data_IF_952165079829
#
_entry.id   IF_952165079829
#
_cell.length_a   1.000
_cell.length_b   1.000
_cell.length_c   1.000
_cell.angle_alpha   90.00
_cell.angle_beta   90.00
_cell.angle_gamma   90.00
#
_symmetry.space_group_name_H-M   'P 1'
#
loop_
_entity.id
_entity.type
_entity.pdbx_description
1 polymer ?
#
# COMPACT_ATOMS: atom_id res chain seq x y z
N UNK A 1 52.94 65.27 -28.95
CA UNK A 1 53.18 63.92 -28.58
C UNK A 1 51.37 63.70 -28.28
N UNK A 2 50.94 63.15 -29.20
CA UNK A 2 49.64 62.96 -29.12
C UNK A 2 49.36 61.42 -28.27
N UNK A 3 48.89 61.14 -27.22
CA UNK A 3 49.11 59.64 -26.54
C UNK A 3 47.26 59.08 -26.90
N UNK A 4 46.88 58.52 -27.52
CA UNK A 4 45.65 57.32 -28.19
C UNK A 4 45.74 57.00 -26.75
N UNK A 5 44.52 56.57 -25.77
CA UNK A 5 43.67 56.11 -24.93
C UNK A 5 43.12 55.13 -25.65
N UNK A 6 43.34 53.90 -25.82
CA UNK A 6 42.24 52.63 -26.27
C UNK A 6 41.41 52.66 -25.21
N UNK A 7 40.14 52.17 -24.93
CA UNK A 7 39.39 52.18 -24.21
C UNK A 7 38.78 50.56 -24.20
N UNK A 8 39.12 48.94 -23.66
CA UNK A 8 38.99 47.98 -23.99
C UNK A 8 37.67 47.71 -23.08
N UNK A 9 36.35 47.78 -23.87
CA UNK A 9 35.03 47.10 -23.24
C UNK A 9 35.56 45.91 -23.43
N UNK A 10 35.47 45.03 -21.98
CA UNK A 10 35.02 44.04 -21.53
C UNK A 10 33.56 43.79 -21.03
N UNK A 11 33.33 42.77 -22.52
CA UNK A 11 31.64 42.49 -22.72
C UNK A 11 31.63 40.75 -21.52
N UNK A 12 30.75 41.93 -20.52
CA UNK A 12 30.58 40.50 -19.62
C UNK A 12 29.26 39.67 -20.06
N UNK A 13 29.49 38.73 -20.61
CA UNK A 13 28.50 37.80 -21.14
C UNK A 13 27.52 36.79 -19.79
N UNK A 14 26.75 37.54 -19.35
CA UNK A 14 26.29 36.58 -17.81
C UNK A 14 25.61 35.59 -19.01
N UNK A 15 26.02 33.97 -18.48
CA UNK A 15 25.43 32.69 -18.35
C UNK A 15 24.41 33.19 -17.40
N UNK A 16 22.60 33.14 -18.11
CA UNK A 16 21.51 32.95 -17.22
C UNK A 16 21.88 31.47 -17.12
N UNK A 17 22.49 30.75 -15.84
CA UNK A 17 22.09 29.31 -14.94
C UNK A 17 20.21 29.28 -15.14
N UNK A 18 19.43 28.65 -15.86
CA UNK A 18 18.71 28.10 -15.84
C UNK A 18 18.50 27.76 -13.69
N UNK A 19 17.27 27.89 -13.15
CA UNK A 19 17.44 27.16 -12.23
C UNK A 19 17.27 25.57 -12.38
N UNK A 20 18.02 24.91 -11.54
CA UNK A 20 18.31 23.32 -12.04
C UNK A 20 17.20 23.24 -11.06
N UNK A 21 16.13 22.33 -11.71
CA UNK A 21 14.98 22.21 -11.30
C UNK A 21 15.13 20.84 -9.91
N UNK A 22 14.30 21.51 -9.07
CA UNK A 22 15.06 20.26 -7.44
C UNK A 22 14.60 18.83 -8.01
N UNK A 23 15.12 18.02 -7.35
CA UNK A 23 14.84 16.80 -7.28
C UNK A 23 13.73 16.86 -6.85
N UNK A 24 12.59 15.62 -7.12
CA UNK A 24 11.50 14.89 -6.64
C UNK A 24 11.93 13.80 -5.70
N UNK A 25 11.96 13.98 -4.66
CA UNK A 25 12.15 12.87 -3.46
C UNK A 25 11.49 11.97 -2.93
N UNK A 26 11.57 11.06 -4.09
CA UNK A 26 10.45 9.65 -3.54
C UNK A 26 10.87 9.21 -2.21
N UNK A 27 9.72 8.27 -1.52
CA UNK A 27 10.04 7.74 -0.27
C UNK A 27 8.94 6.81 0.08
N UNK A 28 9.01 5.80 0.81
CA UNK A 28 8.35 4.77 0.94
C UNK A 28 8.07 4.40 2.85
N UNK A 29 6.87 3.78 3.11
CA UNK A 29 7.25 3.44 4.14
C UNK A 29 8.42 1.92 4.65
N UNK A 30 8.34 1.19 5.80
CA UNK A 30 9.38 0.71 5.71
C UNK A 30 9.00 -1.07 5.57
N UNK A 31 7.85 -1.57 5.59
CA UNK A 31 7.17 -2.53 4.68
C UNK A 31 7.65 -3.08 3.47
N UNK A 32 7.32 -4.23 3.21
CA UNK A 32 7.38 -5.18 2.13
C UNK A 32 7.13 -4.26 0.57
N UNK A 33 5.58 -4.20 1.07
CA UNK A 33 4.79 -3.58 -0.41
C UNK A 33 5.28 -1.60 -0.29
N UNK A 34 5.80 -1.18 0.84
CA UNK A 34 5.94 0.30 0.83
C UNK A 34 7.23 0.60 0.09
N UNK A 35 8.49 -0.47 0.28
CA UNK A 35 9.47 -0.94 -0.61
C UNK A 35 9.21 -0.79 -1.89
N UNK A 36 8.41 -2.27 -2.29
CA UNK A 36 8.25 -2.72 -3.85
C UNK A 36 7.42 -1.30 -4.43
N UNK A 37 6.06 -0.49 -3.98
CA UNK A 37 5.64 0.72 -4.92
C UNK A 37 6.08 2.06 -4.79
N UNK A 38 7.70 2.50 -3.42
CA UNK A 38 8.50 3.09 -3.85
C UNK A 38 9.46 2.59 -4.69
N UNK A 39 9.65 2.05 -4.83
CA UNK A 39 10.67 1.36 -6.87
C UNK A 39 9.83 1.63 -7.47
N UNK A 40 8.59 1.40 -7.38
CA UNK A 40 7.52 1.48 -9.01
C UNK A 40 7.87 2.70 -9.33
N UNK A 41 7.27 3.91 -8.49
CA UNK A 41 7.08 5.18 -8.19
C UNK A 41 8.52 5.90 -8.84
N UNK A 42 9.47 5.58 -8.26
CA UNK A 42 10.96 6.16 -8.58
C UNK A 42 11.70 5.61 -9.99
N UNK A 43 11.30 4.35 -10.06
CA UNK A 43 11.85 4.01 -11.63
C UNK A 43 11.21 4.08 -12.70
N UNK A 44 9.75 4.85 -12.43
CA UNK A 44 8.80 4.92 -13.58
C UNK A 44 9.33 6.08 -13.81
N UNK A 45 9.14 7.01 -13.00
CA UNK A 45 9.32 8.66 -12.78
C UNK A 45 10.97 9.45 -13.47
N UNK A 46 11.75 8.30 -13.06
CA UNK A 46 12.84 7.77 -13.94
C UNK A 46 13.13 8.07 -15.57
N UNK A 47 12.61 6.77 -15.51
CA UNK A 47 12.34 6.47 -17.10
C UNK A 47 11.96 7.66 -17.62
N UNK A 48 10.81 8.18 -16.95
CA UNK A 48 10.59 9.26 -17.64
C UNK A 48 10.94 10.53 -17.75
N UNK A 49 12.15 10.80 -17.74
CA UNK A 49 13.31 11.91 -17.13
C UNK A 49 13.19 12.81 -16.28
N UNK A 50 12.52 12.57 -15.18
CA UNK A 50 12.23 13.42 -14.40
C UNK A 50 13.12 13.15 -13.22
N UNK A 51 13.86 14.08 -12.34
CA UNK A 51 15.02 14.32 -11.53
C UNK A 51 14.54 13.67 -9.88
N UNK A 52 14.89 12.53 -9.82
CA UNK A 52 14.32 11.61 -8.88
C UNK A 52 15.83 11.06 -8.11
N UNK A 53 14.96 11.91 -6.72
CA UNK A 53 16.08 11.13 -5.56
C UNK A 53 15.57 10.69 -5.04
N UNK A 54 15.68 8.91 -4.50
CA UNK A 54 15.43 7.76 -3.54
C UNK A 54 15.70 8.45 -2.62
N UNK A 55 14.88 8.00 -1.27
CA UNK A 55 14.39 7.72 0.25
C UNK A 55 14.02 6.86 0.78
N UNK A 56 13.84 6.05 0.06
CA UNK A 56 12.94 4.78 0.25
C UNK A 56 13.28 4.05 1.57
N UNK A 57 11.84 3.57 2.22
CA UNK A 57 11.66 3.00 3.17
C UNK A 57 11.96 3.52 5.14
N UNK A 58 12.04 4.73 4.90
CA UNK A 58 12.28 5.87 5.79
C UNK A 58 11.66 5.50 7.24
N UNK A 59 10.50 5.13 7.38
CA UNK A 59 10.25 4.74 8.46
C UNK A 59 8.31 3.92 8.24
N UNK A 60 8.24 3.62 9.29
CA UNK A 60 6.38 3.59 9.73
C UNK A 60 5.48 5.03 8.75
N UNK A 61 4.00 4.42 8.65
CA UNK A 61 3.18 5.36 8.34
C UNK A 61 3.52 7.12 8.91
N UNK A 62 3.40 6.91 10.41
CA UNK A 62 3.62 8.41 10.87
C UNK A 62 4.99 8.98 10.55
N UNK A 63 5.70 8.59 10.34
CA UNK A 63 7.32 8.91 10.31
C UNK A 63 7.61 9.68 8.80
N UNK A 64 6.80 8.77 7.73
CA UNK A 64 6.48 9.09 6.45
C UNK A 64 5.84 9.76 6.28
N UNK A 65 4.72 10.38 7.06
CA UNK A 65 3.54 11.06 6.45
C UNK A 65 3.80 12.48 7.52
N UNK A 66 4.49 12.63 8.28
CA UNK A 66 5.53 13.98 8.85
C UNK A 66 6.71 14.65 7.67
N UNK A 67 7.27 13.68 7.50
CA UNK A 67 8.66 13.58 6.45
C UNK A 67 7.76 14.62 4.93
N UNK A 68 6.73 13.95 4.55
CA UNK A 68 6.08 14.58 3.43
C UNK A 68 5.33 16.18 4.15
N UNK A 69 4.88 16.39 5.19
CA UNK A 69 4.40 17.38 5.25
C UNK A 69 4.91 18.64 5.89
N UNK A 70 6.54 18.29 6.48
CA UNK A 70 8.19 18.68 6.50
C UNK A 70 8.77 19.20 5.46
N UNK A 71 7.76 19.07 3.83
CA UNK A 71 8.79 18.93 2.95
C UNK A 71 10.48 18.12 2.95
N UNK A 72 10.64 16.87 3.27
CA UNK A 72 11.40 16.67 3.59
C UNK A 72 11.49 15.41 2.67
N UNK A 73 10.27 14.83 1.52
CA UNK A 73 9.89 14.43 0.93
C UNK A 73 8.98 14.80 0.17
N UNK A 74 8.83 14.40 -1.80
CA UNK A 74 7.85 14.99 -2.31
C UNK A 74 6.40 13.99 -2.34
N UNK A 75 7.32 12.96 -2.70
CA UNK A 75 6.03 11.62 -2.90
C UNK A 75 6.50 10.43 -2.07
N UNK A 76 5.58 9.90 -1.86
CA UNK A 76 5.47 8.09 -1.25
C UNK A 76 3.89 7.73 -1.82
N UNK A 77 3.67 6.04 -1.60
CA UNK A 77 2.26 5.36 -1.80
C UNK A 77 2.29 5.61 -0.19
N UNK A 78 0.87 6.28 -0.08
CA UNK A 78 0.19 5.69 0.93
C UNK A 78 -1.14 4.92 1.18
N UNK A 79 -2.34 5.18 1.93
CA UNK A 79 -3.35 4.08 2.17
C UNK A 79 -4.76 4.81 1.97
N UNK A 80 -5.69 4.88 1.13
CA UNK A 80 -6.60 5.31 1.87
C UNK A 80 -7.58 5.48 3.26
N UNK A 81 -7.19 4.33 3.76
CA UNK A 81 -7.97 4.12 5.09
C UNK A 81 -7.04 4.82 6.27
N UNK A 82 -5.76 4.78 6.29
CA UNK A 82 -5.12 5.97 7.00
C UNK A 82 -5.25 7.21 7.00
N UNK A 83 -6.08 7.81 6.12
CA UNK A 83 -6.55 8.84 6.11
C UNK A 83 -7.88 9.14 7.11
N UNK A 84 -8.28 7.95 7.63
CA UNK A 84 -9.85 8.11 8.17
C UNK A 84 -8.74 8.35 9.98
N UNK A 85 -7.76 8.04 9.95
CA UNK A 85 -7.11 7.94 11.44
C UNK A 85 -6.02 9.71 11.67
N UNK A 86 -5.79 9.91 9.74
CA UNK A 86 -4.87 11.74 9.96
C UNK A 86 -5.91 12.54 10.15
N UNK A 87 -7.34 12.51 10.37
CA UNK A 87 -8.19 13.40 10.37
C UNK A 87 -9.20 13.16 10.87
N UNK A 88 -8.96 12.15 12.02
CA UNK A 88 -9.68 12.08 12.96
C UNK A 88 -11.34 11.69 12.54
N UNK A 89 -11.32 10.52 11.54
CA UNK A 89 -12.98 10.83 11.13
C UNK A 89 -12.82 8.93 10.92
N UNK A 90 -12.01 8.47 12.02
CA UNK A 90 -12.21 6.28 12.13
C UNK A 90 -13.62 6.15 12.13
N UNK A 91 -14.36 6.50 12.58
CA UNK A 91 -15.87 5.87 12.52
C UNK A 91 -16.81 6.48 11.80
N UNK A 92 -16.15 6.75 10.15
CA UNK A 92 -17.39 6.97 9.76
C UNK A 92 -16.82 6.13 8.46
N UNK A 93 -18.60 5.67 8.06
CA UNK A 93 -18.56 4.24 7.10
C UNK A 93 -18.06 5.00 5.92
N UNK A 94 -17.48 5.93 5.44
CA UNK A 94 -16.84 7.09 4.35
C UNK A 94 -15.79 5.46 3.81
N UNK A 95 -15.15 5.23 4.93
CA UNK A 95 -13.81 4.49 4.46
C UNK A 95 -13.88 3.17 4.04
N UNK A 96 -15.09 2.44 4.14
CA UNK A 96 -15.25 1.36 4.10
C UNK A 96 -15.70 1.06 2.41
N UNK A 97 -15.83 2.06 1.49
CA UNK A 97 -16.24 2.34 0.48
C UNK A 97 -14.87 2.90 -0.54
N UNK A 98 -14.31 2.20 -1.52
CA UNK A 98 -12.94 2.29 -2.27
C UNK A 98 -13.01 4.23 -2.43
N UNK A 99 -14.04 4.35 -3.59
CA UNK A 99 -14.38 4.90 -4.40
C UNK A 99 -14.24 6.51 -3.22
N UNK A 100 -15.49 6.53 -2.16
CA UNK A 100 -15.74 7.32 -1.37
C UNK A 100 -14.37 7.55 -0.21
N UNK A 101 -13.71 6.36 0.06
CA UNK A 101 -12.64 7.01 0.92
C UNK A 101 -11.09 6.77 0.22
N UNK A 102 -11.41 7.09 -0.74
CA UNK A 102 -9.92 7.89 -2.25
C UNK A 102 -10.64 9.90 -2.49
N UNK A 103 -12.06 10.03 -2.66
CA UNK A 103 -12.22 11.08 -2.49
C UNK A 103 -12.41 12.07 -1.51
N UNK A 104 -12.46 10.95 0.13
CA UNK A 104 -13.17 11.83 1.13
C UNK A 104 -10.91 12.05 1.84
N UNK A 105 -10.40 11.40 1.29
CA UNK A 105 -8.63 11.56 1.45
C UNK A 105 -8.31 12.59 0.58
N UNK A 106 -8.65 12.76 -0.54
CA UNK A 106 -7.85 13.62 -1.12
C UNK A 106 -8.76 14.95 -0.77
N UNK A 107 -10.00 15.34 -0.94
CA UNK A 107 -10.45 16.58 -0.42
C UNK A 107 -9.72 16.74 0.95
N UNK A 108 -9.92 15.75 1.70
CA UNK A 108 -9.27 16.83 3.27
C UNK A 108 -7.52 16.85 3.31
N UNK A 109 -6.72 16.22 2.59
CA UNK A 109 -5.73 16.28 2.31
C UNK A 109 -5.16 17.60 1.65
N UNK A 110 -5.74 17.76 0.40
CA UNK A 110 -5.68 19.13 -0.77
C UNK A 110 -5.91 20.19 0.22
N UNK A 111 -7.07 20.17 1.29
CA UNK A 111 -7.63 21.21 1.96
C UNK A 111 -6.93 21.50 3.02
N UNK A 112 -6.23 20.84 3.79
CA UNK A 112 -5.69 21.02 5.12
C UNK A 112 -4.02 21.05 4.60
N UNK A 113 -3.29 20.21 4.13
CA UNK A 113 -1.99 19.95 4.02
C UNK A 113 -1.35 20.10 2.02
N UNK A 114 -2.52 20.84 1.50
CA UNK A 114 -1.72 20.79 -0.07
C UNK A 114 -0.93 19.33 -0.14
N UNK A 115 -1.50 18.67 -0.18
CA UNK A 115 -1.28 17.56 -0.87
C UNK A 115 -2.41 16.62 -1.19
N UNK A 116 -2.03 15.80 -2.97
CA UNK A 116 -2.81 15.76 -3.84
C UNK A 116 -2.68 13.88 -3.99
N UNK A 117 -3.69 13.63 -3.66
CA UNK A 117 -4.11 11.76 -3.93
C UNK A 117 -4.22 11.56 -5.58
N UNK A 118 -2.94 10.67 -6.15
CA UNK A 118 -3.32 10.26 -7.68
C UNK A 118 -4.32 8.95 -7.31
N UNK A 119 -3.86 8.65 -8.48
CA UNK A 119 -5.33 7.37 -8.66
C UNK A 119 -4.90 6.31 -7.92
N UNK A 120 -5.67 5.69 -7.15
CA UNK A 120 -5.65 4.47 -6.59
C UNK A 120 -5.26 3.17 -7.03
N UNK A 121 -4.59 2.30 -6.78
CA UNK A 121 -5.03 1.05 -6.67
C UNK A 121 -5.77 0.49 -6.65
N UNK A 122 -6.72 -0.84 -7.71
CA UNK A 122 -7.26 -1.03 -7.17
C UNK A 122 -7.69 -2.45 -5.60
N UNK A 123 -6.57 -3.11 -5.42
CA UNK A 123 -6.41 -3.54 -4.57
C UNK A 123 -6.24 -3.29 -2.91
N UNK A 124 -6.86 -3.84 -2.52
CA UNK A 124 -7.14 -3.49 -0.63
C UNK A 124 -6.38 -4.49 -0.04
N UNK A 125 -5.53 -3.38 1.10
CA UNK A 125 -4.39 -4.23 1.90
C UNK A 125 -5.33 -3.80 3.41
N UNK A 126 -6.64 -4.46 3.77
CA UNK A 126 -7.26 -4.63 4.27
C UNK A 126 -6.39 -5.63 5.48
N UNK A 127 -7.00 -5.75 6.64
CA UNK A 127 -7.00 -6.73 7.40
C UNK A 127 -8.02 -7.88 6.94
N UNK A 128 -7.87 -8.99 7.08
CA UNK A 128 -8.91 -9.82 6.29
C UNK A 128 -8.52 -11.38 7.15
N UNK A 129 -9.17 -12.40 6.78
CA UNK A 129 -8.90 -14.10 7.09
C UNK A 129 -9.10 -14.86 6.37
N UNK A 130 -8.03 -15.61 5.69
CA UNK A 130 -7.55 -16.35 4.76
C UNK A 130 -7.79 -17.69 5.75
N UNK A 131 -8.34 -18.73 4.36
CA UNK A 131 -8.38 -20.25 4.67
C UNK A 131 -7.27 -21.47 3.83
N UNK A 132 -7.00 -22.24 4.19
CA UNK A 132 -6.57 -23.05 3.35
C UNK A 132 -7.53 -23.12 2.26
N UNK A 133 -6.50 -23.28 1.01
CA UNK A 133 -7.25 -23.60 -0.36
C UNK A 133 -8.02 -25.20 -0.37
N UNK A 134 -7.55 -26.42 0.15
CA UNK A 134 -8.80 -27.54 0.28
C UNK A 134 -9.88 -26.55 1.46
N UNK A 135 -9.74 -25.99 2.21
CA UNK A 135 -11.01 -25.99 3.01
C UNK A 135 -11.78 -24.68 2.03
N UNK A 136 -11.28 -24.08 1.33
CA UNK A 136 -12.25 -23.01 0.41
C UNK A 136 -12.77 -24.14 -0.72
N UNK A 137 -12.25 -24.78 -0.89
CA UNK A 137 -13.02 -25.59 -1.77
C UNK A 137 -14.20 -26.54 -1.75
N UNK A 138 -13.50 -27.48 -0.98
CA UNK A 138 -14.55 -28.03 -0.01
C UNK A 138 -15.57 -27.97 0.61
N UNK A 139 -16.02 -26.39 1.13
CA UNK A 139 -16.83 -25.73 1.70
C UNK A 139 -17.39 -24.58 1.01
N UNK A 140 -17.14 -24.61 -0.53
CA UNK A 140 -17.56 -23.16 -1.17
C UNK A 140 -17.20 -21.71 -0.48
N UNK A 141 -16.11 -21.61 -0.23
CA UNK A 141 -15.49 -20.21 0.15
C UNK A 141 -15.14 -19.48 -0.07
N UNK A 142 -15.82 -18.31 -0.49
CA UNK A 142 -15.13 -17.00 -1.13
C UNK A 142 -15.01 -15.50 -0.20
N UNK A 143 -16.50 -15.65 0.02
CA UNK A 143 -16.52 -14.26 0.82
C UNK A 143 -16.52 -14.38 2.76
N UNK A 144 -16.80 -13.21 3.24
CA UNK A 144 -16.82 -13.44 4.52
C UNK A 144 -18.18 -14.07 5.15
N UNK A 145 -19.38 -13.14 4.53
CA UNK A 145 -20.66 -14.49 4.36
C UNK A 145 -20.40 -15.66 4.19
N UNK A 146 -20.06 -16.27 3.53
CA UNK A 146 -20.10 -17.89 3.09
C UNK A 146 -19.07 -18.57 4.28
N UNK A 147 -17.73 -17.60 4.35
CA UNK A 147 -17.18 -18.10 6.08
C UNK A 147 -17.86 -18.28 7.69
N UNK A 148 -19.04 -17.15 7.58
CA UNK A 148 -19.16 -17.32 8.87
C UNK A 148 -20.70 -18.41 8.92
N UNK A 149 -21.29 -18.12 8.03
CA UNK A 149 -22.47 -19.44 7.77
C UNK A 149 -21.55 -20.52 7.82
N UNK A 150 -20.55 -21.18 7.45
CA UNK A 150 -19.91 -22.45 7.49
C UNK A 150 -19.71 -22.58 9.15
N UNK A 151 -18.91 -21.59 9.80
CA UNK A 151 -18.36 -21.81 11.23
C UNK A 151 -19.55 -21.91 12.09
N UNK A 152 -20.58 -20.98 11.46
CA UNK A 152 -21.73 -20.90 12.08
C UNK A 152 -23.02 -22.39 12.30
N UNK A 153 -22.45 -23.02 10.97
CA UNK A 153 -22.90 -24.51 11.18
C UNK A 153 -21.50 -25.88 11.43
N UNK A 154 -20.88 -25.27 11.98
CA UNK A 154 -20.35 -25.97 13.08
C UNK A 154 -19.01 -26.46 11.97
N UNK A 155 -18.66 -25.60 11.07
CA UNK A 155 -17.62 -26.12 10.98
C UNK A 155 -16.35 -26.07 11.54
N UNK A 156 -15.40 -26.66 10.80
CA UNK A 156 -14.16 -27.45 11.73
C UNK A 156 -12.93 -26.24 11.20
N UNK A 157 -13.10 -25.23 11.82
CA UNK A 157 -12.44 -23.71 11.67
C UNK A 157 -10.93 -23.55 13.10
N UNK A 158 -10.16 -23.46 12.61
CA UNK A 158 -9.14 -22.90 13.60
C UNK A 158 -7.99 -21.86 12.93
N UNK A 159 -8.38 -20.37 13.51
CA UNK A 159 -7.39 -19.64 13.15
C UNK A 159 -5.91 -18.92 13.76
N UNK A 160 -5.11 -18.69 13.02
CA UNK A 160 -3.81 -18.52 13.66
C UNK A 160 -4.25 -16.26 13.60
N UNK A 161 -4.00 -15.65 14.72
CA UNK A 161 -4.21 -14.88 14.48
C UNK A 161 -3.32 -13.44 15.90
N UNK A 162 -3.27 -12.17 15.51
CA UNK A 162 -2.31 -11.46 16.28
C UNK A 162 -3.87 -11.15 17.36
N UNK A 163 -3.34 -10.96 18.91
CA UNK A 163 -3.96 -10.47 19.85
C UNK A 163 -5.00 -9.07 19.55
N UNK A 164 -4.32 -8.07 19.12
CA UNK A 164 -4.91 -6.94 18.34
C UNK A 164 -6.22 -7.61 17.18
N UNK A 165 -5.89 -8.26 16.32
CA UNK A 165 -6.66 -8.84 15.71
C UNK A 165 -8.08 -9.38 16.45
N UNK A 166 -7.76 -9.97 17.19
CA UNK A 166 -8.54 -11.02 17.91
C UNK A 166 -9.32 -10.10 18.85
N UNK A 167 -8.79 -8.82 19.83
CA UNK A 167 -9.24 -8.07 20.63
C UNK A 167 -9.76 -6.78 20.42
N UNK A 168 -9.52 -6.23 19.14
CA UNK A 168 -10.23 -4.97 18.59
C UNK A 168 -11.54 -5.19 18.32
N UNK A 169 -12.64 -4.09 19.14
CA UNK A 169 -13.71 -4.25 18.73
C UNK A 169 -13.90 -4.29 16.98
N UNK A 170 -13.36 -3.51 16.46
CA UNK A 170 -13.23 -2.86 15.47
C UNK A 170 -12.72 -4.22 14.29
N UNK A 171 -12.47 -5.31 14.32
CA UNK A 171 -12.00 -6.43 13.51
C UNK A 171 -12.30 -7.55 13.97
N UNK A 172 -12.18 -8.44 14.62
CA UNK A 172 -12.59 -9.88 14.80
C UNK A 172 -13.80 -9.75 15.05
N UNK A 173 -13.96 -9.36 16.55
CA UNK A 173 -15.40 -8.78 17.05
C UNK A 173 -17.28 -8.38 16.48
N UNK A 174 -15.84 -7.52 15.22
CA UNK A 174 -17.30 -7.19 14.44
C UNK A 174 -17.39 -7.65 13.13
N UNK A 175 -16.33 -8.82 12.64
CA UNK A 175 -16.60 -9.62 11.91
C UNK A 175 -17.89 -10.38 12.16
N UNK A 176 -17.53 -11.20 13.86
CA UNK A 176 -18.18 -11.97 14.28
C UNK A 176 -19.98 -11.50 14.37
N UNK A 177 -19.99 -10.39 14.79
CA UNK A 177 -21.22 -9.69 14.75
C UNK A 177 -22.35 -9.54 13.69
N UNK A 178 -21.22 -9.16 11.97
CA UNK A 178 -21.99 -8.74 10.90
C UNK A 178 -22.25 -9.77 10.11
N UNK A 179 -21.44 -11.27 10.37
CA UNK A 179 -21.12 -12.10 9.67
C UNK A 179 -22.02 -13.32 10.11
N UNK A 180 -22.25 -13.46 11.76
CA UNK A 180 -23.18 -14.47 12.31
C UNK A 180 -22.72 -15.87 12.95
N UNK A 181 -21.17 -15.14 13.24
CA UNK A 181 -20.41 -16.19 13.74
C UNK A 181 -20.05 -16.00 14.92
N UNK A 182 -19.16 -16.94 15.94
CA UNK A 182 -18.63 -17.03 16.91
C UNK A 182 -17.26 -17.97 16.90
N UNK A 183 -15.75 -17.58 17.41
CA UNK A 183 -15.02 -18.36 17.39
C UNK A 183 -15.03 -18.33 18.89
N UNK A 184 -14.82 -20.13 19.33
CA UNK A 184 -14.38 -20.14 20.75
C UNK A 184 -12.82 -20.06 21.07
N UNK A 185 -12.36 -20.07 22.22
CA UNK A 185 -10.89 -20.01 22.30
C UNK A 185 -9.75 -20.89 21.76
N UNK A 186 -10.60 -21.91 21.89
CA UNK A 186 -10.00 -23.52 21.40
C UNK A 186 -9.91 -23.28 19.58
N UNK A 187 -10.54 -22.25 19.19
CA UNK A 187 -10.93 -22.22 17.71
C UNK A 187 -9.63 -21.35 17.37
N UNK A 188 -9.19 -20.30 18.40
CA UNK A 188 -7.98 -19.23 18.20
C UNK A 188 -6.75 -19.85 18.53
N UNK A 189 -5.74 -19.07 17.83
CA UNK A 189 -3.93 -19.90 18.10
C UNK A 189 -3.89 -18.41 18.06
N UNK A 190 -3.34 -17.74 19.56
CA UNK A 190 -2.93 -16.26 19.09
C UNK A 190 -1.11 -16.38 19.27
N UNK A 191 -0.48 -16.09 17.99
CA UNK A 191 0.50 -15.36 17.89
C UNK A 191 1.02 -14.18 18.71
N UNK A 192 2.18 -14.08 18.82
CA UNK A 192 2.57 -13.00 19.46
C UNK A 192 3.06 -12.23 18.54
N UNK A 193 2.98 -10.89 18.45
CA UNK A 193 3.44 -9.60 17.27
C UNK A 193 2.02 -9.66 16.20
N UNK A 194 2.21 -9.24 15.54
CA UNK A 194 0.93 -8.59 13.97
C UNK A 194 1.54 -9.02 13.00
N UNK A 195 3.01 -9.89 13.35
CA UNK A 195 3.43 -10.68 11.27
C UNK A 195 2.46 -11.69 11.07
N UNK A 196 1.77 -11.13 9.93
CA UNK A 196 1.07 -12.49 9.17
C UNK A 196 2.02 -13.38 8.60
N UNK A 197 3.44 -13.31 8.34
CA UNK A 197 4.44 -14.32 7.59
C UNK A 197 4.10 -15.72 8.68
N UNK A 198 3.70 -15.18 9.99
CA UNK A 198 3.65 -16.23 11.14
C UNK A 198 2.29 -16.86 11.27
N UNK A 199 1.28 -15.79 10.95
CA UNK A 199 0.00 -16.71 10.75
C UNK A 199 -0.27 -17.31 9.62
N UNK A 200 -0.24 -16.95 8.54
CA UNK A 200 -0.20 -17.55 6.82
C UNK A 200 1.02 -18.99 7.34
N UNK A 201 1.74 -18.86 7.53
CA UNK A 201 2.91 -20.20 8.05
C UNK A 201 2.17 -21.45 8.89
N UNK A 202 1.29 -20.88 9.76
CA UNK A 202 0.85 -21.68 11.20
C UNK A 202 -0.51 -22.18 9.94
N UNK A 203 -1.32 -21.35 9.01
CA UNK A 203 -2.13 -22.25 8.40
C UNK A 203 -1.65 -23.28 7.13
N UNK A 204 -0.40 -22.87 6.51
CA UNK A 204 -0.31 -23.33 5.39
C UNK A 204 0.54 -25.13 5.90
N UNK A 205 1.02 -24.97 7.08
CA UNK A 205 1.59 -26.30 7.45
C UNK A 205 0.66 -27.13 8.29
N UNK A 206 -0.37 -26.09 8.45
CA UNK A 206 -1.24 -26.86 9.49
C UNK A 206 -1.47 -27.46 11.10
N UNK A 207 -0.29 -26.12 11.38
CA UNK A 207 0.68 -26.22 12.77
C UNK A 207 -0.80 -26.02 13.88
N UNK A 208 -0.84 -27.30 14.57
CA UNK A 208 -1.69 -27.15 16.17
C UNK A 208 -3.35 -27.61 15.31
N UNK A 209 -3.60 -27.66 14.19
CA UNK A 209 -4.66 -27.92 13.35
C UNK A 209 -5.13 -26.87 13.00
N UNK A 210 -5.06 -25.20 12.70
CA UNK A 210 -4.77 -24.34 11.86
C UNK A 210 -5.28 -24.23 10.62
N UNK A 211 -6.02 -23.55 10.53
CA UNK A 211 -6.32 -23.54 8.64
C UNK A 211 -6.92 -22.55 8.15
N UNK A 212 -7.39 -21.39 8.99
CA UNK A 212 -7.50 -20.25 8.75
C UNK A 212 -6.32 -19.26 9.43
N UNK A 213 -6.25 -18.09 8.50
CA UNK A 213 -5.48 -17.05 9.33
C UNK A 213 -5.51 -15.83 9.08
N UNK A 214 -5.48 -14.71 9.80
CA UNK A 214 -5.27 -13.73 9.98
C UNK A 214 -4.20 -12.83 8.88
N UNK A 215 -4.55 -12.30 8.02
CA UNK A 215 -3.46 -12.00 6.71
C UNK A 215 -3.70 -10.38 6.16
N UNK A 216 -3.11 -9.36 5.64
CA UNK A 216 -3.10 -8.25 4.88
C UNK A 216 -3.96 -9.30 3.62
N UNK A 217 -5.00 -8.00 2.82
CA UNK A 217 -5.03 -8.73 1.33
C UNK A 217 -3.97 -8.89 0.47
N UNK A 218 -3.10 -7.96 0.73
CA UNK A 218 -2.03 -8.14 -0.67
C UNK A 218 -0.70 -8.92 0.03
N UNK A 219 -1.09 -9.37 0.83
CA UNK A 219 0.36 -10.20 1.61
C UNK A 219 1.02 -11.43 0.75
N UNK A 220 1.89 -11.48 0.06
CA UNK A 220 2.42 -12.32 -0.79
C UNK A 220 2.61 -13.71 -0.62
N UNK A 221 2.86 -13.77 0.85
CA UNK A 221 2.67 -15.41 1.17
C UNK A 221 1.04 -16.05 1.22
N UNK A 222 0.25 -15.31 0.94
CA UNK A 222 -1.27 -15.71 0.40
C UNK A 222 -1.23 -16.66 -0.77
N UNK A 223 -0.87 -15.88 -1.73
CA UNK A 223 -0.87 -16.53 -2.79
C UNK A 223 0.70 -17.78 -2.97
N UNK A 224 1.51 -17.39 -2.80
CA UNK A 224 2.36 -18.45 -2.47
C UNK A 224 2.17 -19.51 -1.84
N UNK A 225 1.41 -19.32 -0.51
CA UNK A 225 1.34 -20.65 -0.36
C UNK A 225 -0.01 -21.24 0.03
N UNK A 226 -0.96 -20.59 -1.48
CA UNK A 226 -2.54 -21.51 -1.55
C UNK A 226 -3.62 -21.26 -0.52
N UNK A 227 -3.34 -20.06 0.06
CA UNK A 227 -4.52 -19.69 0.96
C UNK A 227 -5.22 -18.61 0.16
N UNK A 228 -6.59 -18.57 0.20
CA UNK A 228 -7.80 -17.81 -0.06
C UNK A 228 -8.50 -16.83 0.64
N UNK A 229 -8.51 -15.93 0.43
CA UNK A 229 -8.73 -14.51 1.00
C UNK A 229 -10.23 -14.41 1.22
N UNK A 230 -10.97 -14.58 2.33
CA UNK A 230 -12.58 -14.24 2.28
C UNK A 230 -12.82 -13.00 2.21
N UNK A 231 -13.53 -12.42 1.01
CA UNK A 231 -13.91 -11.05 0.37
C UNK A 231 -14.68 -10.35 1.76
N UNK A 232 -14.32 -8.98 2.15
CA UNK A 232 -15.50 -8.76 2.85
C UNK A 232 -16.80 -7.92 2.54
N UNK A 233 -17.52 -8.55 1.97
CA UNK A 233 -18.68 -8.56 1.33
C UNK A 233 -20.05 -7.50 1.74
N UNK A 234 -19.88 -7.21 2.85
CA UNK A 234 -20.73 -6.25 4.10
C UNK A 234 -19.54 -5.26 4.75
N UNK A 235 -18.59 -5.01 3.87
CA UNK A 235 -17.34 -3.96 3.98
C UNK A 235 -17.19 -3.41 5.85
N UNK A 236 -17.04 -5.05 6.71
CA UNK A 236 -16.68 -4.62 8.11
C UNK A 236 -15.62 -3.52 8.46
N UNK A 237 -14.01 -3.98 7.48
CA UNK A 237 -13.08 -3.28 7.43
C UNK A 237 -13.00 -2.07 6.94
N UNK A 238 -12.19 -0.84 7.03
CA UNK A 238 -12.28 -0.04 6.21
C UNK A 238 -11.00 -0.49 4.92
N UNK A 239 -11.48 0.31 3.62
CA UNK A 239 -10.34 0.05 2.83
C UNK A 239 -8.76 0.43 2.41
N UNK A 240 -8.04 -0.42 2.56
CA UNK A 240 -6.37 0.37 2.40
C UNK A 240 -6.01 0.28 1.09
N UNK A 241 -6.79 1.56 0.25
CA UNK A 241 -6.08 1.16 -1.63
C UNK A 241 -4.70 1.69 -1.49
N UNK A 242 -3.49 1.53 -2.29
CA UNK A 242 -2.00 2.42 -2.39
C UNK A 242 -2.44 2.84 -3.06
N UNK A 243 -2.41 4.12 -2.76
CA UNK A 243 -2.41 5.61 -3.72
C UNK A 243 -1.16 6.04 -3.58
N UNK A 244 -0.29 6.83 -4.52
CA UNK A 244 0.40 7.60 -4.92
C UNK A 244 0.16 9.09 -4.33
N UNK A 245 0.86 9.26 -3.47
CA UNK A 245 0.11 10.90 -2.43
C UNK A 245 1.67 11.89 -3.02
N UNK A 246 1.24 12.96 -3.64
CA UNK A 246 2.21 14.17 -3.91
C UNK A 246 2.20 15.14 -3.22
N UNK A 247 2.98 16.44 -2.62
CA UNK A 247 2.99 17.66 -2.47
C UNK A 247 2.51 18.93 -3.51
N UNK A 248 1.67 19.29 -3.57
CA UNK A 248 0.85 20.05 -4.78
C UNK A 248 1.83 20.67 -5.30
N UNK A 249 2.97 21.65 -4.95
CA UNK A 249 3.90 22.51 -5.59
C UNK A 249 4.61 21.23 -6.48
N UNK A 250 4.98 20.09 -5.38
CA UNK A 250 5.39 19.89 -7.07
C UNK A 250 5.12 19.44 -7.99
N UNK A 251 3.88 18.60 -8.26
CA UNK A 251 2.99 17.92 -9.11
C UNK A 251 2.72 19.27 -9.94
N UNK A 252 2.25 20.49 -9.60
CA UNK A 252 2.24 21.70 -10.41
C UNK A 252 4.06 22.16 -11.02
N UNK A 253 4.98 21.79 -10.64
CA UNK A 253 5.93 22.00 -11.28
C UNK A 253 6.43 20.74 -12.07
N UNK A 254 6.22 19.51 -11.91
CA UNK A 254 5.93 18.43 -12.55
C UNK A 254 4.45 17.47 -12.57
N UNK A 255 3.89 18.42 -13.91
CA UNK A 255 2.37 17.41 -13.94
C UNK A 255 3.01 16.54 -14.69
N UNK A 256 3.46 15.91 -15.09
CA UNK A 256 3.66 14.66 -15.61
C UNK A 256 3.88 13.44 -14.68
N UNK A 257 4.00 13.62 -13.28
CA UNK A 257 3.88 13.00 -12.35
C UNK A 257 2.60 12.17 -12.30
N UNK A 258 1.31 12.56 -12.42
CA UNK A 258 0.10 11.93 -13.02
C UNK A 258 -0.24 10.77 -13.98
N UNK A 259 0.47 11.83 -14.90
CA UNK A 259 0.66 10.82 -16.65
C UNK A 259 1.02 9.18 -16.14
N UNK A 260 1.97 9.83 -15.39
CA UNK A 260 3.09 8.28 -15.77
C UNK A 260 2.53 7.36 -14.34
N UNK A 261 2.00 7.90 -13.38
CA UNK A 261 2.03 6.95 -12.23
C UNK A 261 0.64 6.54 -12.39
N UNK A 262 -0.77 7.33 -12.86
CA UNK A 262 -2.03 6.80 -12.40
C UNK A 262 -2.35 5.45 -13.13
N UNK A 263 -1.61 5.13 -14.44
CA UNK A 263 -1.79 3.88 -15.07
C UNK A 263 -1.38 3.03 -14.22
N UNK A 264 0.01 2.93 -14.19
CA UNK A 264 0.48 2.04 -13.12
C UNK A 264 -0.67 1.49 -12.43
N UNK A 265 -0.46 2.91 -10.69
CA UNK A 265 -1.24 1.85 -10.10
C UNK A 265 -2.80 1.95 -10.38
N UNK A 266 -3.14 1.79 -11.31
CA UNK A 266 -4.94 1.46 -11.87
C UNK A 266 -4.85 -0.15 -12.61
N UNK A 267 -3.73 -0.54 -12.38
CA UNK A 267 -3.43 -1.51 -12.84
C UNK A 267 -2.64 -2.92 -11.94
N UNK A 268 -2.65 -2.52 -10.76
CA UNK A 268 -2.00 -2.75 -9.73
C UNK A 268 -3.16 -3.54 -8.48
N UNK A 269 -3.94 -4.48 -9.67
CA UNK A 269 -5.36 -5.15 -8.66
C UNK A 269 -4.29 -6.44 -8.19
N UNK A 270 -5.24 -6.72 -6.56
CA UNK A 270 -5.39 -7.79 -5.63
C UNK A 270 -4.08 -8.58 -5.91
N UNK A 271 -4.37 -9.60 -6.78
CA UNK A 271 -3.49 -10.97 -7.30
C UNK A 271 -2.23 -10.30 -7.57
N UNK A 272 -1.91 -9.37 -8.31
CA UNK A 272 -0.46 -8.34 -9.08
C UNK A 272 -0.01 -8.29 -7.60
N UNK A 273 -0.58 -7.71 -6.48
CA UNK A 273 0.30 -7.12 -5.72
C UNK A 273 1.11 -8.52 -4.57
N UNK A 274 0.07 -9.10 -4.62
CA UNK A 274 -0.05 -10.95 -3.55
C UNK A 274 1.42 -11.34 -4.88
N UNK A 275 1.05 -11.24 -6.22
CA UNK A 275 2.37 -11.93 -6.71
C UNK A 275 3.95 -11.28 -6.61
N UNK A 276 3.70 -10.26 -6.72
CA UNK A 276 4.68 -9.10 -6.16
C UNK A 276 5.45 -8.80 -4.45
N UNK A 277 4.71 -9.47 -4.28
CA UNK A 277 4.81 -9.13 -2.31
C UNK A 277 5.30 -10.61 -2.52
N UNK A 278 5.19 -11.41 -2.89
CA UNK A 278 5.39 -13.27 -2.75
C UNK A 278 6.57 -13.19 -3.40
N UNK A 279 7.21 -12.51 -4.59
CA UNK A 279 8.12 -12.81 -4.85
C UNK A 279 9.73 -11.95 -4.06
N UNK A 280 9.21 -11.00 -3.15
CA UNK A 280 9.77 -10.34 -2.60
C UNK A 280 10.14 -11.05 -0.79
N UNK A 281 8.84 -11.09 -0.11
CA UNK A 281 8.86 -12.25 0.50
C UNK A 281 8.92 -13.48 1.32
N UNK A 282 8.86 -13.98 -0.10
CA UNK A 282 8.80 -15.81 -0.05
C UNK A 282 9.87 -16.02 -1.35
N UNK A 283 10.18 -15.46 -2.11
CA UNK A 283 11.42 -15.63 -3.01
C UNK A 283 12.59 -14.81 -2.93
N UNK A 284 12.64 -13.98 -1.84
CA UNK A 284 13.81 -13.06 -1.17
C UNK A 284 14.55 -12.56 -2.61
N UNK A 285 13.55 -12.10 -3.51
CA UNK A 285 13.94 -11.23 -4.83
C UNK A 285 13.93 -9.27 -3.95
N UNK A 286 14.84 -9.34 -4.53
CA UNK A 286 15.14 -7.22 -4.45
C UNK A 286 14.06 -6.37 -4.74
N UNK A 287 13.31 -5.99 -4.03
CA UNK A 287 11.97 -4.85 -4.03
C UNK A 287 12.03 -4.30 -5.37
N UNK A 288 13.44 -3.62 -5.96
CA UNK A 288 13.58 -2.83 -6.79
C UNK A 288 13.57 -3.84 -8.14
N UNK A 289 14.44 -4.90 -8.05
CA UNK A 289 14.55 -5.78 -9.27
C UNK A 289 12.88 -6.30 -9.50
N UNK A 290 11.81 -6.54 -8.35
CA UNK A 290 10.54 -7.26 -8.58
C UNK A 290 9.90 -5.65 -9.21
N UNK A 291 10.27 -4.40 -8.87
CA UNK A 291 9.32 -3.37 -9.61
C UNK A 291 9.48 -3.34 -10.95
N UNK A 292 11.12 -3.62 -11.65
CA UNK A 292 11.61 -3.49 -12.53
C UNK A 292 10.92 -4.28 -13.36
N UNK A 293 11.10 -5.66 -13.07
CA UNK A 293 10.56 -6.48 -13.95
C UNK A 293 8.80 -6.40 -14.46
N UNK A 294 8.30 -5.46 -13.15
CA UNK A 294 6.84 -5.13 -13.33
C UNK A 294 6.47 -4.46 -14.07
N UNK A 295 7.59 -3.40 -14.68
CA UNK A 295 7.32 -2.00 -15.03
C UNK A 295 7.47 -2.70 -16.64
N UNK A 296 8.94 -3.12 -16.95
CA UNK A 296 9.06 -3.86 -17.99
C UNK A 296 8.13 -4.76 -18.66
N UNK A 297 7.33 -5.78 -17.95
CA UNK A 297 6.34 -6.48 -18.12
C UNK A 297 4.75 -5.73 -18.75
N UNK A 298 5.01 -4.62 -18.37
CA UNK A 298 3.72 -4.01 -18.33
C UNK A 298 4.03 -2.86 -19.41
N UNK A 299 4.87 -3.11 -20.17
CA UNK A 299 5.70 -1.66 -21.00
C UNK A 299 5.48 -0.14 -20.53
N UNK A 300 5.79 -0.14 -19.13
CA UNK A 300 6.03 0.93 -18.72
C UNK A 300 7.87 1.37 -19.24
N UNK A 301 8.49 0.77 -18.58
CA UNK A 301 9.97 0.50 -19.24
C UNK A 301 10.31 -0.50 -20.57
N UNK A 302 11.46 -0.11 -21.03
CA UNK A 302 12.27 -0.88 -21.91
C UNK A 302 12.83 -1.81 -21.75
#
# INVERSE_FOLDING_TARGET
>A
MKTNLVLAAVGLAGALASPALANITVSSKIDTEGGLLGNIIALALEDAGLPVERRLQLGGTQVVREALLAGQIDIYPEYTGNAAFFFNEADSDVWKSPEAAHARAAELDAAENQVIWLDAAPANNTWAIAVTGPVAEQNGLATMTDFGAWVAGGGDVKLAASTEFVSSPAVLPAMQKTYGFELSPDQTVILSGGDTAATIQAAARGTSGVNAAMVYGTDGGVGATGLVVMEDDKGVQPVYQPTPIVREEVLGEYPAIADVLNPIFSGLDLKTLQDLNGRIQVGGEPAEAVARDYLTRTGVLD
#
